data_IF_421756022929
#
_entry.id   IF_421756022929
#
_cell.length_a   1.000
_cell.length_b   1.000
_cell.length_c   1.000
_cell.angle_alpha   90.00
_cell.angle_beta   90.00
_cell.angle_gamma   90.00
#
_symmetry.space_group_name_H-M   'P 1'
#
loop_
_entity.id
_entity.type
_entity.pdbx_description
1 polymer ?
#
# COMPACT_ATOMS: atom_id res chain seq x y z
N UNK A 1 -34.47 -28.20 -21.24
CA UNK A 1 -33.40 -27.28 -21.98
C UNK A 1 -32.82 -26.84 -20.60
N UNK A 2 -32.70 -27.51 -19.12
CA UNK A 2 -32.11 -27.17 -17.91
C UNK A 2 -31.37 -27.96 -17.34
N UNK A 3 -30.55 -28.82 -18.08
CA UNK A 3 -29.25 -29.60 -17.71
C UNK A 3 -28.01 -28.97 -18.14
N UNK A 4 -27.88 -27.69 -19.01
CA UNK A 4 -26.65 -27.73 -19.32
C UNK A 4 -26.31 -26.21 -18.56
N UNK A 5 -27.08 -25.30 -18.07
CA UNK A 5 -26.84 -24.03 -17.36
C UNK A 5 -26.40 -24.17 -15.61
N UNK A 6 -26.45 -25.71 -15.35
CA UNK A 6 -26.69 -25.94 -13.95
C UNK A 6 -24.68 -26.56 -14.08
N UNK A 7 -24.30 -26.82 -15.13
CA UNK A 7 -23.37 -27.62 -15.30
C UNK A 7 -22.14 -26.44 -15.08
N UNK A 8 -22.44 -25.50 -15.94
CA UNK A 8 -21.75 -24.08 -16.52
C UNK A 8 -21.22 -23.07 -14.89
N UNK A 9 -22.63 -22.83 -14.34
CA UNK A 9 -22.27 -22.88 -13.16
C UNK A 9 -21.33 -23.29 -12.03
N UNK A 10 -21.47 -24.70 -12.16
CA UNK A 10 -21.40 -25.14 -10.77
C UNK A 10 -19.25 -25.32 -11.30
N UNK A 11 -18.44 -25.13 -12.94
CA UNK A 11 -17.51 -25.21 -13.70
C UNK A 11 -16.85 -23.68 -13.15
N UNK A 12 -17.78 -22.69 -13.29
CA UNK A 12 -17.04 -21.58 -12.87
C UNK A 12 -17.00 -21.39 -11.11
N UNK A 13 -17.81 -21.57 -10.44
CA UNK A 13 -17.90 -21.71 -9.03
C UNK A 13 -16.44 -22.75 -8.44
N UNK A 14 -16.18 -23.67 -8.98
CA UNK A 14 -15.15 -24.72 -9.15
C UNK A 14 -13.75 -23.54 -9.50
N UNK A 15 -13.79 -23.07 -10.63
CA UNK A 15 -12.55 -22.26 -10.60
C UNK A 15 -12.17 -21.18 -10.43
N UNK A 16 -13.55 -20.42 -9.54
CA UNK A 16 -13.07 -18.91 -8.92
C UNK A 16 -12.92 -19.65 -7.16
N UNK A 17 -13.39 -20.96 -6.85
CA UNK A 17 -12.65 -21.36 -5.48
C UNK A 17 -11.22 -22.03 -5.68
N UNK A 18 -10.78 -21.85 -6.97
CA UNK A 18 -9.58 -22.99 -6.68
C UNK A 18 -8.39 -21.44 -6.94
N UNK A 19 -9.13 -20.38 -7.82
CA UNK A 19 -8.14 -19.10 -7.93
C UNK A 19 -7.95 -18.57 -6.23
N UNK A 20 -9.09 -18.77 -5.32
CA UNK A 20 -9.93 -18.11 -4.05
C UNK A 20 -8.34 -18.88 -3.02
N UNK A 21 -8.36 -20.07 -3.27
CA UNK A 21 -7.52 -20.93 -2.52
C UNK A 21 -5.96 -20.66 -2.92
N UNK A 22 -5.84 -20.19 -4.12
CA UNK A 22 -4.34 -19.83 -4.51
C UNK A 22 -3.90 -18.32 -3.75
N UNK A 23 -4.65 -17.60 -4.03
CA UNK A 23 -4.40 -16.53 -3.46
C UNK A 23 -4.20 -16.26 -1.83
N UNK A 24 -5.06 -16.70 -1.39
CA UNK A 24 -5.13 -17.05 0.53
C UNK A 24 -3.79 -17.96 1.00
N UNK A 25 -3.18 -18.84 -0.36
CA UNK A 25 -2.18 -19.63 -0.50
C UNK A 25 -0.73 -19.11 -0.71
N UNK A 26 -1.23 -17.71 -1.67
CA UNK A 26 -0.01 -17.10 -1.74
C UNK A 26 0.76 -15.98 -0.74
N UNK A 27 -0.38 -15.15 -0.08
CA UNK A 27 -0.52 -14.41 0.67
C UNK A 27 0.38 -15.12 2.29
N UNK A 28 -0.72 -16.62 2.52
CA UNK A 28 0.14 -17.27 3.75
C UNK A 28 1.62 -17.81 3.02
N UNK A 29 1.30 -18.09 2.22
CA UNK A 29 2.83 -18.86 1.73
C UNK A 29 4.14 -17.83 1.48
N UNK A 30 3.87 -16.40 1.88
CA UNK A 30 4.83 -15.57 2.25
C UNK A 30 4.93 -15.24 3.64
N UNK A 31 4.16 -15.34 4.58
CA UNK A 31 4.59 -15.28 5.43
C UNK A 31 4.88 -17.40 6.36
N UNK A 32 4.63 -18.00 5.78
CA UNK A 32 5.40 -19.40 5.61
C UNK A 32 6.49 -19.86 4.88
N UNK A 33 6.91 -19.14 3.81
CA UNK A 33 7.83 -19.41 3.61
C UNK A 33 8.98 -18.17 4.11
N UNK A 34 8.45 -16.90 4.19
CA UNK A 34 9.82 -16.23 5.33
C UNK A 34 9.94 -16.89 6.63
N UNK A 35 9.42 -17.91 6.87
CA UNK A 35 9.16 -18.68 8.52
C UNK A 35 10.25 -20.05 7.73
N UNK A 36 9.87 -20.43 6.37
CA UNK A 36 10.83 -21.48 6.05
C UNK A 36 12.27 -21.08 5.73
N UNK A 37 12.43 -20.00 4.70
CA UNK A 37 13.63 -19.49 4.10
C UNK A 37 14.22 -19.03 5.64
N UNK A 38 13.67 -18.85 6.86
CA UNK A 38 14.67 -18.40 7.65
C UNK A 38 15.15 -20.08 8.26
N UNK A 39 14.27 -21.14 8.67
CA UNK A 39 14.79 -22.78 8.77
C UNK A 39 16.25 -22.98 8.20
N UNK A 40 16.10 -22.81 6.60
CA UNK A 40 17.10 -23.22 5.72
C UNK A 40 18.21 -22.07 5.76
N UNK A 41 18.14 -20.84 6.23
CA UNK A 41 19.24 -19.55 6.23
C UNK A 41 20.08 -20.16 7.37
N UNK A 42 19.35 -20.31 8.79
CA UNK A 42 20.25 -20.93 9.70
C UNK A 42 21.11 -21.97 9.56
N UNK A 43 20.86 -23.23 8.48
CA UNK A 43 21.50 -24.53 8.47
C UNK A 43 22.57 -24.14 7.70
N UNK A 44 22.63 -23.11 6.75
CA UNK A 44 23.89 -22.09 6.21
C UNK A 44 24.65 -21.49 7.26
N UNK A 45 24.57 -20.44 8.00
CA UNK A 45 25.29 -20.18 8.82
C UNK A 45 26.10 -20.84 9.49
N UNK A 46 25.97 -22.03 10.12
CA UNK A 46 26.03 -22.74 11.22
C UNK A 46 27.65 -23.45 10.30
N UNK A 47 27.58 -23.36 9.36
CA UNK A 47 29.04 -23.49 8.03
C UNK A 47 29.85 -22.92 7.71
N UNK A 48 29.61 -21.51 8.27
CA UNK A 48 30.27 -20.39 7.63
C UNK A 48 30.91 -19.61 8.47
N UNK A 49 31.12 -19.72 9.91
CA UNK A 49 31.71 -19.13 11.23
C UNK A 49 32.87 -19.09 11.16
N UNK A 50 33.83 -19.62 10.26
CA UNK A 50 35.32 -19.66 10.06
C UNK A 50 35.92 -18.68 9.42
N UNK A 51 35.40 -17.58 8.59
CA UNK A 51 36.13 -16.75 8.23
C UNK A 51 35.79 -14.88 8.07
N UNK A 52 35.27 -14.25 8.77
CA UNK A 52 35.19 -13.22 9.05
C UNK A 52 35.02 -12.45 10.25
N UNK A 53 36.47 -12.34 11.03
CA UNK A 53 36.49 -11.98 12.09
C UNK A 53 36.08 -10.45 12.47
N UNK A 54 35.87 -9.29 11.07
CA UNK A 54 36.54 -8.04 11.62
C UNK A 54 35.65 -7.41 10.54
N UNK A 55 34.17 -7.27 10.57
CA UNK A 55 32.77 -6.64 10.15
C UNK A 55 31.87 -6.95 11.31
N UNK A 56 31.57 -6.28 12.49
CA UNK A 56 30.28 -6.13 13.48
C UNK A 56 29.09 -5.37 12.54
N UNK A 57 28.40 -6.09 11.67
CA UNK A 57 27.42 -5.68 11.00
C UNK A 57 26.23 -4.89 11.91
N UNK A 58 26.21 -5.39 13.35
CA UNK A 58 25.08 -4.40 14.32
C UNK A 58 25.45 -4.16 15.52
N UNK A 59 24.59 -3.26 15.99
CA UNK A 59 24.91 -2.53 17.29
C UNK A 59 24.55 -4.05 17.56
N UNK A 60 25.43 -4.82 18.82
CA UNK A 60 25.00 -5.89 19.57
C UNK A 60 23.50 -5.50 20.67
N UNK A 61 23.96 -4.32 21.33
CA UNK A 61 23.36 -4.08 22.52
C UNK A 61 21.95 -3.69 22.17
N UNK A 62 21.55 -3.38 20.75
CA UNK A 62 19.65 -3.48 20.59
C UNK A 62 19.43 -3.65 19.07
N UNK A 63 19.95 -4.88 18.71
CA UNK A 63 19.81 -5.10 17.46
C UNK A 63 19.95 -4.45 16.22
N UNK A 64 20.34 -2.75 16.08
CA UNK A 64 19.95 -2.02 15.48
C UNK A 64 21.33 -2.31 14.16
N UNK A 65 20.48 -1.83 12.90
CA UNK A 65 21.49 -1.92 11.81
C UNK A 65 22.90 -0.79 12.21
N UNK A 66 24.15 -1.32 11.70
CA UNK A 66 24.82 0.10 11.50
C UNK A 66 24.31 1.15 10.75
N UNK A 67 25.42 1.73 10.54
CA UNK A 67 24.95 3.20 9.21
C UNK A 67 25.31 2.60 8.02
N UNK A 68 26.04 2.21 7.62
CA UNK A 68 26.40 1.35 6.62
C UNK A 68 25.64 0.72 5.66
N UNK A 69 24.55 -0.65 6.59
CA UNK A 69 23.57 -0.88 6.11
C UNK A 69 22.00 0.12 5.95
N UNK A 70 21.93 0.21 6.74
CA UNK A 70 20.79 1.61 6.92
C UNK A 70 21.08 2.33 5.44
N UNK A 71 21.84 2.70 5.02
CA UNK A 71 22.82 3.39 3.81
C UNK A 71 22.54 2.69 2.46
N UNK A 72 23.25 1.71 3.04
CA UNK A 72 22.75 0.58 1.78
C UNK A 72 21.76 0.02 1.34
N UNK A 73 20.75 0.07 2.27
CA UNK A 73 19.36 -0.52 2.12
C UNK A 73 18.48 0.41 1.42
N UNK A 74 18.97 1.74 1.82
CA UNK A 74 18.49 3.27 0.77
C UNK A 74 19.23 3.19 -0.57
N UNK A 75 20.00 3.33 -0.95
CA UNK A 75 20.57 3.05 -1.91
C UNK A 75 20.24 1.55 -3.06
N UNK A 76 19.79 0.50 -2.21
CA UNK A 76 19.30 -0.75 -3.05
C UNK A 76 17.85 -0.58 -2.85
N UNK A 77 17.25 0.69 -2.57
CA UNK A 77 15.95 0.40 -2.52
C UNK A 77 14.87 -0.42 -3.64
N UNK A 78 15.34 0.82 -4.97
CA UNK A 78 14.44 0.80 -6.22
C UNK A 78 14.59 -1.17 -6.62
N UNK A 79 16.13 -1.20 -6.20
CA UNK A 79 16.49 -2.54 -7.00
C UNK A 79 15.86 -4.19 -6.20
N UNK A 80 15.40 -3.57 -4.76
CA UNK A 80 14.83 -4.90 -4.00
C UNK A 80 13.56 -4.73 -4.67
N UNK A 81 12.72 -3.91 -4.31
CA UNK A 81 11.40 -3.42 -5.07
C UNK A 81 11.01 -4.17 -6.78
N UNK A 82 12.41 -3.83 -7.53
CA UNK A 82 12.21 -4.62 -8.83
C UNK A 82 12.38 -5.93 -9.04
N UNK A 83 13.01 -6.73 -7.75
CA UNK A 83 13.42 -7.92 -7.91
C UNK A 83 11.96 -8.43 -7.34
N UNK A 84 11.07 -7.81 -6.00
CA UNK A 84 9.98 -8.38 -5.94
C UNK A 84 8.86 -8.31 -6.86
N UNK A 85 8.79 -7.79 -7.32
CA UNK A 85 7.51 -7.03 -8.49
C UNK A 85 8.32 -8.15 -9.57
N UNK A 86 9.47 -8.66 -10.13
CA UNK A 86 10.05 -9.36 -10.70
C UNK A 86 9.72 -10.79 -10.41
N UNK A 87 9.64 -11.26 -9.33
CA UNK A 87 9.24 -12.67 -8.52
C UNK A 87 7.46 -12.81 -8.47
N UNK A 88 6.69 -12.20 -8.10
CA UNK A 88 5.66 -11.72 -7.76
C UNK A 88 4.46 -11.65 -8.76
N UNK A 89 4.74 -10.90 -10.13
CA UNK A 89 4.37 -10.39 -10.73
C UNK A 89 2.87 -9.81 -10.45
N UNK A 90 1.97 -9.60 -11.19
CA UNK A 90 0.29 -9.04 -10.92
C UNK A 90 -0.58 -10.10 -9.83
N UNK A 91 0.14 -11.20 -9.13
CA UNK A 91 -0.38 -11.92 -8.43
C UNK A 91 -0.61 -11.57 -6.98
N UNK A 92 0.30 -10.67 -5.92
CA UNK A 92 0.55 -10.51 -4.89
C UNK A 92 -0.48 -9.66 -3.98
N UNK A 93 -1.03 -8.60 -4.57
CA UNK A 93 -2.14 -7.71 -4.31
C UNK A 93 -3.31 -7.72 -5.12
N UNK A 94 -4.38 -7.69 -3.97
CA UNK A 94 -5.77 -7.95 -5.52
C UNK A 94 -6.25 -6.22 -5.28
N UNK A 95 -7.03 -6.01 -5.98
CA UNK A 95 -7.51 -4.79 -6.72
C UNK A 95 -8.26 -4.19 -5.19
N UNK A 96 -8.21 -2.73 -5.19
CA UNK A 96 -8.95 -2.49 -4.12
C UNK A 96 -10.02 -1.66 -4.02
N UNK A 97 -10.91 -3.03 -4.41
CA UNK A 97 -12.62 -3.15 -4.38
C UNK A 97 -13.37 -1.78 -3.08
N UNK A 98 -12.74 -1.85 -1.96
CA UNK A 98 -13.10 -1.18 -0.81
C UNK A 98 -12.66 0.41 -1.10
N UNK A 99 -12.30 0.93 -1.56
CA UNK A 99 -12.19 2.98 -1.60
C UNK A 99 -13.71 3.37 -1.71
N UNK A 100 -14.73 2.72 -2.50
CA UNK A 100 -15.99 3.74 -2.11
C UNK A 100 -16.89 3.58 -1.23
N UNK A 101 -16.53 2.79 -0.37
CA UNK A 101 -17.04 2.30 1.02
C UNK A 101 -16.11 3.43 2.58
N UNK A 102 -15.12 3.47 1.71
CA UNK A 102 -14.46 3.99 2.87
C UNK A 102 -13.65 5.59 3.09
N UNK A 103 -14.30 6.07 1.89
CA UNK A 103 -13.99 7.29 1.21
C UNK A 103 -14.89 7.71 -0.02
N UNK A 104 -16.21 7.83 0.59
CA UNK A 104 -17.50 7.99 -0.39
C UNK A 104 -17.69 9.18 -1.15
N UNK A 105 -16.92 10.09 -0.55
CA UNK A 105 -16.65 11.54 -0.92
C UNK A 105 -16.09 11.88 -2.34
N UNK A 106 -14.86 10.16 -1.95
CA UNK A 106 -13.69 10.34 -3.22
C UNK A 106 -14.03 9.02 -4.29
N UNK A 107 -14.56 8.78 -3.60
CA UNK A 107 -14.76 7.64 -4.71
C UNK A 107 -16.67 7.24 -5.37
N UNK A 108 -16.47 6.91 -6.66
CA UNK A 108 -18.01 6.36 -7.43
C UNK A 108 -18.14 5.29 -6.41
N UNK A 109 -19.78 4.66 -6.21
CA UNK A 109 -19.99 3.50 -5.89
C UNK A 109 -20.09 2.73 -7.15
N UNK A 110 -19.58 1.33 -7.09
CA UNK A 110 -19.64 0.79 -8.61
C UNK A 110 -21.58 0.46 -8.77
N UNK A 111 -21.97 0.58 -10.16
CA UNK A 111 -23.53 0.51 -10.58
C UNK A 111 -23.79 -0.91 -10.17
N UNK A 112 -22.79 -2.13 -10.32
CA UNK A 112 -23.50 -3.16 -9.97
C UNK A 112 -23.61 -3.73 -8.71
N UNK A 113 -23.81 -3.00 -7.58
CA UNK A 113 -24.00 -2.60 -6.06
C UNK A 113 -25.00 -1.38 -5.73
N UNK A 114 -25.91 -1.03 -6.84
CA UNK A 114 -27.00 -0.03 -6.55
C UNK A 114 -28.25 -1.13 -6.73
N UNK A 115 -27.95 -2.41 -6.33
CA UNK A 115 -28.83 -3.19 -6.26
C UNK A 115 -28.46 -3.78 -4.70
N UNK A 116 -29.24 -3.27 -3.80
CA UNK A 116 -29.39 -3.89 -2.05
C UNK A 116 -29.00 -5.03 -1.71
N UNK A 117 -28.54 -5.70 -2.77
CA UNK A 117 -28.41 -7.43 -2.40
C UNK A 117 -26.92 -7.73 -1.39
N UNK A 118 -27.06 -8.15 0.00
CA UNK A 118 -25.87 -8.42 1.09
C UNK A 118 -24.92 -8.87 0.27
N UNK A 119 -23.86 -8.05 0.45
CA UNK A 119 -22.30 -8.49 0.06
C UNK A 119 -22.53 -10.07 0.32
N UNK A 120 -22.08 -10.63 -0.71
CA UNK A 120 -21.73 -12.40 -1.00
C UNK A 120 -21.08 -12.89 -0.27
N UNK A 121 -21.82 -13.90 0.98
CA UNK A 121 -20.44 -14.62 2.09
C UNK A 121 -19.60 -14.83 2.10
N UNK A 122 -19.32 -15.34 0.57
CA UNK A 122 -17.82 -15.27 -0.08
C UNK A 122 -16.63 -14.73 -0.66
N UNK A 123 -17.22 -12.98 -0.79
CA UNK A 123 -15.91 -11.87 -1.21
C UNK A 123 -14.80 -12.16 -0.13
N UNK A 124 -14.19 -12.85 -0.33
CA UNK A 124 -12.65 -12.75 0.45
C UNK A 124 -12.10 -11.11 0.45
N UNK A 125 -12.63 -11.16 1.70
CA UNK A 125 -12.38 -9.13 2.77
C UNK A 125 -10.95 -9.82 2.51
N UNK A 126 -10.15 -8.13 2.13
CA UNK A 126 -8.64 -7.80 2.02
C UNK A 126 -8.52 -7.79 3.70
N UNK A 127 -7.41 -8.44 3.83
CA UNK A 127 -6.88 -8.09 5.64
C UNK A 127 -6.68 -6.85 6.03
N UNK A 128 -7.00 -5.65 5.38
CA UNK A 128 -6.88 -4.61 5.38
C UNK A 128 -8.13 -4.11 4.90
N UNK A 129 -9.28 -4.90 5.14
CA UNK A 129 -10.87 -3.88 5.13
C UNK A 129 -11.19 -4.04 6.06
N UNK A 130 -11.39 -2.38 5.93
CA UNK A 130 -12.09 -2.14 7.51
C UNK A 130 -13.74 -2.54 7.51
N UNK A 131 -14.15 -3.02 7.00
CA UNK A 131 -15.34 -3.50 7.13
C UNK A 131 -15.68 -4.53 8.38
N UNK A 132 -14.67 -5.50 8.75
CA UNK A 132 -14.52 -5.92 10.36
C UNK A 132 -13.90 -5.83 11.24
N UNK A 133 -13.06 -4.52 10.74
CA UNK A 133 -12.03 -3.81 11.65
C UNK A 133 -12.63 -2.72 12.86
N UNK A 134 -12.01 -2.80 13.92
CA UNK A 134 -12.39 -2.08 14.67
C UNK A 134 -11.44 -0.54 14.32
N UNK A 135 -12.07 0.93 15.18
CA UNK A 135 -11.29 1.83 15.04
C UNK A 135 -10.82 1.35 16.46
N UNK A 136 -9.42 1.49 16.31
CA UNK A 136 -9.02 1.62 18.41
C UNK A 136 -8.40 3.07 18.97
N UNK A 137 -8.15 3.83 17.67
CA UNK A 137 -7.24 5.62 18.20
C UNK A 137 -8.13 6.62 16.41
N UNK A 138 -8.72 7.59 17.14
CA UNK A 138 -9.41 8.78 15.88
C UNK A 138 -9.13 10.17 16.62
N UNK A 139 -8.32 10.27 15.52
CA UNK A 139 -7.76 11.77 15.77
C UNK A 139 -8.56 12.58 14.30
N UNK A 140 -9.29 13.69 14.72
CA UNK A 140 -9.89 14.29 14.04
C UNK A 140 -9.73 15.94 13.84
N UNK A 141 -9.46 16.90 13.10
CA UNK A 141 -9.50 18.43 13.25
C UNK A 141 -10.22 18.99 14.34
N UNK A 142 -9.70 19.24 14.87
CA UNK A 142 -10.46 20.84 16.26
C UNK A 142 -10.18 21.69 15.14
N UNK A 143 -9.93 21.91 14.39
CA UNK A 143 -9.47 23.24 13.88
C UNK A 143 -11.01 24.15 13.27
N UNK A 144 -11.00 25.33 13.90
CA UNK A 144 -12.35 26.14 13.64
C UNK A 144 -12.31 27.00 12.36
N UNK A 145 -12.35 26.29 11.47
CA UNK A 145 -12.14 27.14 10.25
C UNK A 145 -11.43 25.85 9.00
N UNK A 146 -11.53 25.02 9.12
CA UNK A 146 -11.12 23.59 8.36
C UNK A 146 -11.79 24.49 6.92
N UNK A 147 -11.46 24.25 5.98
CA UNK A 147 -11.90 24.92 4.42
C UNK A 147 -12.20 23.19 3.54
N UNK A 148 -13.08 22.68 3.65
CA UNK A 148 -13.39 21.20 2.82
C UNK A 148 -14.48 21.57 1.76
N UNK A 149 -13.89 21.79 0.42
CA UNK A 149 -14.82 21.82 -1.11
C UNK A 149 -15.42 20.89 -1.31
N UNK A 150 -16.37 20.45 -1.65
CA UNK A 150 -16.90 19.49 -3.00
C UNK A 150 -15.86 18.99 -3.72
N UNK A 151 -15.42 17.97 -4.22
CA UNK A 151 -14.98 17.49 -5.60
C UNK A 151 -15.77 17.38 -6.53
N UNK A 152 -15.50 17.52 -7.69
CA UNK A 152 -16.18 17.45 -9.26
C UNK A 152 -16.64 16.18 -9.15
N UNK A 153 -18.07 16.39 -9.44
CA UNK A 153 -19.02 15.10 -10.02
C UNK A 153 -18.00 13.92 -11.19
N UNK A 154 -17.25 14.83 -11.99
CA UNK A 154 -17.31 14.57 -13.21
C UNK A 154 -15.89 14.88 -13.73
N UNK A 155 -15.05 13.86 -14.23
CA UNK A 155 -13.52 14.21 -14.59
C UNK A 155 -12.70 14.52 -13.75
N UNK A 156 -12.20 13.83 -12.56
CA UNK A 156 -11.67 13.96 -11.38
C UNK A 156 -10.46 13.66 -11.93
N UNK A 157 -9.40 13.97 -11.79
CA UNK A 157 -8.03 13.68 -11.82
C UNK A 157 -7.13 13.33 -10.55
N UNK A 158 -7.02 11.47 -10.46
CA UNK A 158 -6.17 10.86 -9.47
C UNK A 158 -4.84 11.08 -9.40
N UNK A 159 -4.14 10.98 -8.75
CA UNK A 159 -2.76 10.26 -8.17
C UNK A 159 -2.26 9.43 -7.49
N UNK A 160 -2.11 8.27 -7.79
CA UNK A 160 -1.24 7.13 -7.48
C UNK A 160 0.17 6.90 -7.28
N UNK A 161 0.74 7.36 -5.86
CA UNK A 161 2.19 7.33 -5.55
C UNK A 161 2.35 5.01 -4.83
N UNK A 162 3.54 5.20 -6.03
CA UNK A 162 3.78 3.62 -5.52
C UNK A 162 2.62 2.79 -6.22
N UNK A 163 1.97 2.77 -7.25
CA UNK A 163 0.76 2.33 -7.63
C UNK A 163 0.54 0.69 -7.82
N UNK A 164 2.40 0.09 -7.68
CA UNK A 164 2.63 -1.19 -8.08
C UNK A 164 2.43 -1.52 -9.16
N UNK A 165 1.43 -2.28 -9.57
CA UNK A 165 0.45 -3.48 -10.85
C UNK A 165 -0.61 -2.65 -11.09
N UNK A 166 -1.12 -1.52 -10.45
CA UNK A 166 -2.02 -0.68 -10.61
C UNK A 166 -3.74 -1.50 -9.78
N UNK A 167 -3.32 -1.93 -8.36
CA UNK A 167 -4.54 -2.54 -7.82
C UNK A 167 -5.62 -1.16 -7.43
N UNK A 168 -5.15 -0.26 -7.18
CA UNK A 168 -6.18 1.13 -6.85
C UNK A 168 -6.76 1.82 -8.63
N UNK A 169 -5.57 1.63 -9.18
CA UNK A 169 -6.32 2.78 -10.50
C UNK A 169 -7.18 2.16 -11.28
N UNK A 170 -7.12 0.73 -11.55
CA UNK A 170 -8.33 -0.29 -12.41
C UNK A 170 -9.59 -0.50 -11.57
N UNK A 171 -9.95 -0.33 -10.63
CA UNK A 171 -11.02 -0.20 -10.03
C UNK A 171 -11.41 1.31 -10.11
N UNK A 172 -10.53 2.19 -10.11
CA UNK A 172 -11.02 3.82 -10.25
C UNK A 172 -11.61 4.33 -11.10
N UNK A 173 -10.51 3.31 -12.56
CA UNK A 173 -11.09 3.60 -13.92
C UNK A 173 -12.71 2.91 -14.31
N UNK A 174 -12.38 1.55 -14.17
CA UNK A 174 -13.64 0.99 -14.14
C UNK A 174 -15.30 1.31 -13.23
N UNK A 175 -14.88 2.44 -12.20
CA UNK A 175 -16.12 2.83 -11.08
C UNK A 175 -16.22 4.23 -11.99
N UNK A 176 -15.45 5.06 -12.38
CA UNK A 176 -15.82 6.31 -13.02
C UNK A 176 -14.96 6.52 -14.19
N UNK A 177 -16.53 6.31 -14.95
CA UNK A 177 -15.96 6.55 -16.54
C UNK A 177 -15.43 7.53 -16.66
N UNK A 178 -14.93 8.90 -16.17
CA UNK A 178 -15.03 10.41 -16.20
C UNK A 178 -13.35 10.30 -15.70
N UNK A 179 -13.10 9.75 -14.91
CA UNK A 179 -11.55 9.51 -14.16
C UNK A 179 -10.47 9.03 -15.32
N UNK A 180 -9.28 10.35 -14.45
CA UNK A 180 -8.24 9.45 -15.19
C UNK A 180 -7.22 9.85 -14.26
N UNK A 181 -6.51 9.19 -14.32
CA UNK A 181 -5.63 8.19 -13.23
C UNK A 181 -3.90 8.29 -13.46
N UNK A 182 -3.06 9.29 -13.09
CA UNK A 182 -1.84 9.17 -13.12
C UNK A 182 -1.13 8.38 -12.08
N UNK A 183 -0.23 7.29 -12.77
CA UNK A 183 0.30 6.44 -11.74
C UNK A 183 1.45 6.12 -11.55
N UNK A 184 2.59 6.27 -10.70
CA UNK A 184 4.09 5.90 -10.06
C UNK A 184 4.26 5.08 -9.64
N UNK A 185 5.42 4.41 -9.87
CA UNK A 185 5.84 3.83 -9.27
C UNK A 185 7.27 3.90 -9.79
N UNK A 186 8.32 3.51 -8.49
CA UNK A 186 9.96 3.34 -9.01
C UNK A 186 10.40 2.56 -9.62
N UNK A 187 9.77 1.06 -9.31
CA UNK A 187 10.44 0.19 -9.92
C UNK A 187 9.10 -0.06 -11.22
N UNK A 188 10.27 0.00 -12.72
CA UNK A 188 9.91 -0.46 -13.80
C UNK A 188 9.31 -1.80 -14.07
N UNK A 189 9.85 -2.69 -13.69
CA UNK A 189 8.99 -3.76 -13.38
C UNK A 189 7.77 -3.54 -12.68
N UNK A 190 7.15 -2.83 -12.31
CA UNK A 190 6.13 -3.00 -11.83
C UNK A 190 5.03 -2.41 -12.98
N UNK A 191 5.53 -0.98 -13.02
CA UNK A 191 4.91 -0.36 -14.45
C UNK A 191 4.57 -1.29 -15.31
N UNK A 192 6.09 -1.90 -15.94
CA UNK A 192 6.07 -2.97 -17.18
C UNK A 192 4.51 -4.03 -16.94
N UNK A 193 4.51 -4.48 -15.71
CA UNK A 193 3.59 -5.42 -15.23
C UNK A 193 1.68 -4.29 -15.47
N UNK A 194 1.59 -3.92 -14.46
CA UNK A 194 0.46 -2.98 -15.08
C UNK A 194 0.07 -2.38 -16.25
N UNK A 195 1.37 -1.99 -17.40
CA UNK A 195 1.13 -1.75 -19.09
C UNK A 195 0.56 -3.14 -19.72
N UNK A 196 1.19 -4.12 -19.23
CA UNK A 196 0.81 -5.45 -19.78
C UNK A 196 -0.68 -5.76 -19.57
N UNK A 197 -1.15 -5.58 -18.15
CA UNK A 197 -2.46 -5.45 -17.64
C UNK A 197 -3.55 -4.83 -18.31
N UNK A 198 -2.82 -3.50 -18.53
CA UNK A 198 -3.81 -2.68 -18.77
C UNK A 198 -4.61 -2.65 -20.45
N UNK A 199 -3.40 -3.50 -20.97
CA UNK A 199 -3.60 -3.73 -22.70
C UNK A 199 -4.28 -5.46 -22.52
N UNK A 200 -4.63 -5.73 -21.64
CA UNK A 200 -4.99 -7.21 -22.06
C UNK A 200 -6.38 -6.93 -21.36
N UNK A 201 -7.03 -5.97 -20.34
CA UNK A 201 -7.91 -6.14 -19.35
C UNK A 201 -9.03 -4.97 -19.97
N UNK A 202 -8.83 -3.62 -20.37
CA UNK A 202 -9.12 -2.58 -20.92
C UNK A 202 -9.36 -2.33 -22.34
N UNK A 203 -10.39 -1.78 -22.01
CA UNK A 203 -10.77 -0.91 -23.29
C UNK A 203 -9.80 -0.09 -23.96
N UNK A 204 -9.46 0.23 -25.25
CA UNK A 204 -8.45 1.29 -25.81
C UNK A 204 -8.76 2.89 -24.59
N UNK A 205 -10.19 3.26 -24.90
CA UNK A 205 -10.41 4.57 -24.44
C UNK A 205 -10.54 4.22 -22.83
N UNK A 206 -9.98 3.45 -22.24
CA UNK A 206 -9.85 3.14 -20.61
C UNK A 206 -8.37 3.31 -20.69
N UNK A 207 -7.49 2.49 -21.62
CA UNK A 207 -6.22 2.43 -21.47
C UNK A 207 -6.02 3.83 -21.37
N UNK A 208 -5.97 4.77 -22.03
CA UNK A 208 -5.97 6.11 -22.48
C UNK A 208 -6.13 7.21 -20.52
N UNK A 209 -6.62 6.24 -20.39
CA UNK A 209 -7.50 7.27 -18.97
C UNK A 209 -6.61 6.83 -17.86
N UNK A 210 -5.75 5.74 -18.01
CA UNK A 210 -4.46 5.66 -17.12
C UNK A 210 -2.91 5.91 -17.45
N UNK A 211 -2.48 6.71 -16.86
CA UNK A 211 -1.06 7.67 -17.82
C UNK A 211 -0.19 7.28 -16.44
N UNK A 212 0.54 6.21 -16.55
CA UNK A 212 1.94 5.31 -15.77
C UNK A 212 3.04 5.67 -16.41
N UNK A 213 3.97 6.17 -15.08
CA UNK A 213 5.14 6.84 -15.60
C UNK A 213 6.18 5.92 -13.96
N UNK A 214 7.43 6.02 -14.48
CA UNK A 214 8.75 5.18 -13.44
C UNK A 214 9.06 6.63 -12.57
N UNK A 215 8.86 6.81 -11.38
CA UNK A 215 9.42 7.79 -10.83
C UNK A 215 9.53 7.72 -9.35
N UNK A 216 10.67 8.30 -8.96
CA UNK A 216 11.49 8.07 -7.46
C UNK A 216 10.59 9.00 -6.52
N UNK A 217 9.75 9.33 -6.00
CA UNK A 217 9.04 10.12 -5.23
C UNK A 217 9.94 11.18 -4.16
N UNK A 218 11.00 10.43 -4.06
CA UNK A 218 12.07 10.61 -3.40
C UNK A 218 13.00 12.24 -3.27
N UNK A 219 13.68 11.68 -4.84
CA UNK A 219 13.87 12.28 -5.50
C UNK A 219 13.66 13.05 -6.59
N UNK A 220 12.64 12.83 -7.25
CA UNK A 220 12.10 13.41 -8.54
C UNK A 220 10.64 14.08 -8.46
N UNK A 221 10.70 15.54 -9.06
CA UNK A 221 9.38 16.04 -9.05
C UNK A 221 8.54 15.51 -9.75
N UNK A 222 7.46 14.94 -9.23
CA UNK A 222 6.19 13.89 -10.03
C UNK A 222 5.52 14.49 -11.46
N UNK A 223 5.16 16.05 -10.96
CA UNK A 223 4.62 16.89 -11.55
C UNK A 223 5.17 16.77 -12.87
N UNK A 224 6.82 16.96 -12.85
CA UNK A 224 7.14 17.02 -13.96
C UNK A 224 7.98 15.81 -14.87
N UNK A 225 7.94 14.11 -14.31
CA UNK A 225 8.50 13.29 -14.55
C UNK A 225 7.40 13.24 -14.80
N UNK A 226 5.97 12.90 -14.72
CA UNK A 226 4.50 12.28 -15.43
C UNK A 226 3.75 12.94 -16.31
N UNK A 227 4.10 14.61 -16.27
CA UNK A 227 3.36 15.93 -16.59
C UNK A 227 1.83 16.07 -16.15
N UNK A 228 2.08 15.70 -14.55
CA UNK A 228 0.82 15.90 -14.08
C UNK A 228 0.72 17.08 -13.54
N UNK A 229 -0.49 17.57 -13.74
CA UNK A 229 -1.02 19.28 -13.45
C UNK A 229 -0.42 19.46 -12.25
N UNK A 230 0.63 20.57 -11.97
CA UNK A 230 0.64 21.29 -10.87
C UNK A 230 -0.62 21.97 -10.30
N UNK A 231 -1.12 21.44 -8.98
CA UNK A 231 -1.86 21.79 -8.02
C UNK A 231 -3.54 21.72 -9.18
N UNK A 232 -3.26 20.85 -9.81
CA UNK A 232 -4.56 20.18 -10.86
C UNK A 232 -5.07 18.67 -10.53
N UNK A 233 -4.39 18.18 -9.11
CA UNK A 233 -5.43 17.16 -9.27
C UNK A 233 -6.11 16.97 -7.62
N UNK A 234 -7.29 16.17 -8.10
CA UNK A 234 -8.25 16.25 -7.09
C UNK A 234 -8.19 15.15 -6.17
N UNK A 235 -7.47 14.25 -6.31
CA UNK A 235 -7.22 13.41 -5.16
C UNK A 235 -6.10 12.51 -5.67
N UNK A 236 -5.29 12.37 -4.70
CA UNK A 236 -4.24 11.37 -4.34
C UNK A 236 -4.02 9.95 -3.20
N UNK A 237 -3.59 9.51 -3.82
CA UNK A 237 -3.80 8.04 -3.11
C UNK A 237 -2.48 7.61 -2.90
N UNK A 238 -1.91 7.34 -1.61
CA UNK A 238 -0.84 6.20 -0.90
C UNK A 238 -1.32 5.32 -0.53
N UNK A 239 -1.05 4.32 -0.59
CA UNK A 239 -1.56 2.97 0.14
C UNK A 239 -0.49 1.99 -0.03
N UNK A 240 0.19 1.99 1.19
CA UNK A 240 1.42 0.83 1.38
C UNK A 240 2.40 1.63 1.00
N UNK A 241 3.00 2.64 0.86
CA UNK A 241 4.05 3.46 -0.11
C UNK A 241 4.52 3.53 1.37
N UNK A 242 4.15 4.35 1.93
CA UNK A 242 5.29 6.10 2.57
C UNK A 242 5.70 4.77 3.51
N UNK A 243 5.40 3.84 3.97
CA UNK A 243 6.44 2.44 4.62
C UNK A 243 7.47 1.95 4.22
N UNK A 244 7.47 1.96 3.18
CA UNK A 244 8.31 1.62 2.13
C UNK A 244 9.60 2.37 2.43
N UNK A 245 9.53 3.83 2.44
CA UNK A 245 10.72 4.50 2.34
C UNK A 245 11.02 4.86 3.67
N UNK A 246 12.34 5.80 3.49
CA UNK A 246 13.09 6.09 4.87
C UNK A 246 12.29 7.20 5.48
N UNK A 247 12.51 7.26 6.83
CA UNK A 247 12.07 8.52 7.80
C UNK A 247 12.17 9.94 7.50
N UNK A 248 13.50 9.84 6.57
CA UNK A 248 14.33 10.94 6.35
C UNK A 248 13.44 11.34 5.10
N UNK A 249 12.86 10.58 4.01
CA UNK A 249 12.38 11.16 2.55
C UNK A 249 11.10 10.75 2.52
N UNK A 250 10.49 10.43 3.43
CA UNK A 250 8.92 10.66 3.58
C UNK A 250 8.29 12.12 3.50
N UNK A 251 9.07 12.99 3.99
CA UNK A 251 8.73 14.60 3.69
C UNK A 251 8.90 14.31 2.03
N UNK A 252 9.96 14.25 1.29
CA UNK A 252 9.58 14.53 0.00
C UNK A 252 8.48 13.79 -0.64
N UNK A 253 8.06 12.87 -0.04
CA UNK A 253 7.01 12.41 -0.57
C UNK A 253 5.47 13.34 -0.57
N UNK A 254 5.93 13.60 0.55
CA UNK A 254 4.63 14.76 1.15
C UNK A 254 4.37 16.03 0.30
N UNK A 255 5.62 16.57 -0.27
CA UNK A 255 5.88 17.58 -0.84
C UNK A 255 5.30 17.31 -2.24
N UNK A 256 6.04 15.85 -2.98
CA UNK A 256 5.56 15.91 -4.14
C UNK A 256 3.57 15.82 -3.81
N UNK A 257 3.17 15.17 -3.14
CA UNK A 257 1.23 15.25 -2.77
C UNK A 257 1.20 16.63 -3.26
N UNK A 258 1.39 17.43 -2.16
CA UNK A 258 1.64 18.80 -1.84
C UNK A 258 1.65 19.76 -3.22
N UNK A 259 2.09 19.84 -4.15
CA UNK A 259 2.56 20.41 -5.27
C UNK A 259 1.64 19.60 -6.47
N UNK A 260 1.30 18.51 -6.47
CA UNK A 260 0.04 18.13 -7.46
C UNK A 260 -1.36 18.10 -7.02
N UNK A 261 -1.58 18.52 -5.91
CA UNK A 261 -2.81 18.77 -5.45
C UNK A 261 -3.65 19.94 -5.57
N UNK A 262 -4.85 20.19 -6.04
CA UNK A 262 -5.79 21.24 -5.90
C UNK A 262 -5.15 22.41 -4.59
N UNK A 263 -5.26 23.57 -5.03
CA UNK A 263 -5.22 23.84 -3.20
C UNK A 263 -6.36 25.05 -2.77
N UNK A 264 -6.86 25.11 -1.77
CA UNK A 264 -7.88 26.10 -0.97
C UNK A 264 -8.82 25.39 -0.79
N UNK A 265 -8.59 23.93 -0.28
CA UNK A 265 -10.05 22.78 0.49
C UNK A 265 -10.17 22.10 -0.65
N UNK A 266 -9.84 22.03 -1.90
CA UNK A 266 -10.30 21.28 -3.05
C UNK A 266 -9.45 19.71 -3.36
N UNK A 267 -8.44 19.46 -3.06
CA UNK A 267 -7.46 18.28 -3.22
C UNK A 267 -7.49 17.62 -2.10
N UNK A 268 -7.70 16.62 -2.57
CA UNK A 268 -7.84 15.23 -0.79
C UNK A 268 -6.38 14.41 -1.27
N UNK A 269 -5.46 14.41 -0.18
CA UNK A 269 -4.50 13.14 0.35
C UNK A 269 -5.54 11.85 0.91
N UNK A 270 -5.25 11.07 0.41
CA UNK A 270 -6.03 9.24 1.29
C UNK A 270 -4.75 8.46 1.31
N UNK A 271 -4.20 8.46 2.71
CA UNK A 271 -2.78 7.24 2.90
C UNK A 271 -3.64 6.19 3.68
N UNK A 272 -3.17 4.85 3.56
CA UNK A 272 -3.47 3.77 4.26
C UNK A 272 -1.79 3.48 4.75
N UNK A 273 -1.40 2.57 5.55
CA UNK A 273 -0.23 2.39 5.50
C UNK A 273 0.00 1.20 7.01
N UNK A 274 0.91 0.91 7.23
CA UNK A 274 1.40 -0.16 8.77
C UNK A 274 1.07 0.91 9.93
N UNK A 275 0.56 0.33 10.98
CA UNK A 275 0.80 1.11 12.47
C UNK A 275 1.37 0.25 13.39
N UNK A 276 1.85 0.73 14.25
CA UNK A 276 3.01 0.62 15.33
C UNK A 276 1.66 -0.41 15.85
N UNK A 277 2.66 -1.47 16.23
CA UNK A 277 1.92 -2.71 17.12
C UNK A 277 1.20 -3.54 15.84
N UNK A 278 1.25 -3.75 14.70
CA UNK A 278 1.05 -4.61 14.22
C UNK A 278 1.70 -5.88 13.83
N UNK A 279 1.43 -7.20 13.82
CA UNK A 279 2.14 -8.22 13.62
C UNK A 279 3.35 -8.43 13.13
N UNK A 280 3.61 -7.87 12.06
CA UNK A 280 4.56 -7.81 11.49
C UNK A 280 5.76 -7.04 12.41
N UNK A 281 5.26 -6.09 12.37
CA UNK A 281 6.49 -5.27 13.56
C UNK A 281 6.55 -6.09 15.01
N UNK A 282 5.56 -6.52 15.63
CA UNK A 282 5.91 -7.75 16.57
C UNK A 282 6.61 -8.74 16.00
N UNK A 283 6.55 -9.26 15.21
CA UNK A 283 8.01 -10.33 14.63
C UNK A 283 8.98 -9.75 14.58
N UNK A 284 9.73 -8.85 14.00
CA UNK A 284 10.30 -8.17 13.78
C UNK A 284 11.30 -7.68 14.98
N UNK A 285 10.33 -7.63 16.26
CA UNK A 285 10.97 -7.14 17.23
C UNK A 285 11.37 -8.23 18.67
N UNK A 286 10.94 -9.45 18.02
CA UNK A 286 11.07 -10.88 18.65
C UNK A 286 11.92 -11.85 17.92
N UNK A 287 12.12 -11.02 16.87
CA UNK A 287 13.12 -12.38 15.91
C UNK A 287 14.68 -12.33 16.54
N UNK A 288 14.90 -10.94 17.01
CA UNK A 288 16.12 -10.59 17.87
C UNK A 288 17.04 -11.12 16.08
N UNK A 289 16.77 -11.02 14.71
CA UNK A 289 17.72 -10.78 14.24
C UNK A 289 18.70 -9.93 14.05
N UNK A 290 20.06 -10.06 13.63
CA UNK A 290 20.91 -8.64 14.09
C UNK A 290 20.52 -8.21 12.53
N UNK A 291 20.67 -6.72 12.83
CA UNK A 291 20.34 -5.65 11.42
C UNK A 291 19.48 -5.81 10.83
N UNK A 292 18.58 -6.05 11.49
CA UNK A 292 16.76 -6.16 10.84
C UNK A 292 16.35 -4.62 10.99
N UNK A 293 16.64 -4.13 12.29
CA UNK A 293 15.74 -3.00 12.65
C UNK A 293 16.89 -1.53 12.19
N UNK A 294 16.39 -0.83 11.47
CA UNK A 294 17.15 0.29 10.64
C UNK A 294 16.95 1.10 11.76
N UNK A 295 16.09 1.52 12.45
CA UNK A 295 15.64 2.42 12.93
C UNK A 295 14.26 2.37 14.28
N UNK A 296 13.83 3.88 15.04
CA UNK A 296 12.37 3.45 15.72
C UNK A 296 11.33 2.82 14.48
N UNK A 297 10.67 2.09 15.45
CA UNK A 297 9.79 1.67 14.13
C UNK A 297 9.59 1.25 12.39
N UNK A 298 10.98 1.30 12.41
CA UNK A 298 11.80 0.69 10.66
C UNK A 298 12.57 -0.47 11.03
N UNK A 299 11.89 -1.27 9.40
CA UNK A 299 12.95 -2.26 9.79
C UNK A 299 13.25 -2.75 7.98
N UNK A 300 14.00 -4.11 7.63
CA UNK A 300 14.18 -4.39 6.88
C UNK A 300 13.58 -5.76 6.68
N UNK A 301 12.56 -6.24 5.57
CA UNK A 301 12.06 -7.69 5.66
C UNK A 301 13.26 -8.53 4.61
N UNK A 302 12.82 -9.98 4.89
CA UNK A 302 13.74 -10.99 4.35
C UNK A 302 13.95 -10.73 2.36
N UNK A 303 13.01 -10.03 2.11
CA UNK A 303 13.43 -9.69 0.54
C UNK A 303 13.56 -8.50 0.38
N UNK A 304 14.33 -8.26 1.17
CA UNK A 304 15.07 -6.13 1.74
C UNK A 304 14.52 -5.18 1.23
N UNK A 305 13.19 -5.38 1.50
CA UNK A 305 12.56 -4.26 1.02
C UNK A 305 12.19 -3.83 2.70
N UNK A 306 11.98 -2.42 2.74
CA UNK A 306 11.69 -1.83 3.99
C UNK A 306 10.70 -1.51 4.61
N UNK A 307 9.94 -1.61 6.02
CA UNK A 307 8.89 -1.32 5.94
C UNK A 307 8.87 -0.11 7.98
N UNK A 308 8.41 1.08 7.46
CA UNK A 308 8.12 1.60 8.73
C UNK A 308 6.64 1.05 9.28
N UNK A 309 6.55 1.40 10.37
CA UNK A 309 5.36 1.59 11.40
C UNK A 309 5.04 2.57 11.84
N UNK A 310 3.66 3.31 11.62
CA UNK A 310 3.26 4.84 11.90
C UNK A 310 2.50 5.16 13.12
N UNK A 311 2.61 5.90 13.82
CA UNK A 311 1.90 6.22 14.84
C UNK A 311 0.64 7.42 14.70
N UNK A 312 -0.57 7.12 14.74
CA UNK A 312 -1.03 8.61 14.56
C UNK A 312 -0.64 9.97 14.35
N UNK A 313 0.45 10.50 15.57
CA UNK A 313 0.58 11.22 15.97
C UNK A 313 1.50 11.71 15.13
N UNK A 314 2.76 10.65 14.45
CA UNK A 314 4.12 11.08 13.97
C UNK A 314 3.27 11.30 12.33
N UNK A 315 2.33 10.41 11.97
CA UNK A 315 1.91 10.60 10.32
C UNK A 315 0.75 12.03 10.09
N UNK A 316 0.52 12.52 11.14
CA UNK A 316 -0.51 13.82 11.62
C UNK A 316 0.64 14.85 11.10
N UNK A 317 1.70 14.90 12.17
CA UNK A 317 2.75 15.54 12.39
C UNK A 317 3.65 15.77 11.02
N UNK A 318 3.74 14.60 10.27
CA UNK A 318 4.46 14.96 9.06
C UNK A 318 3.75 15.33 8.12
N UNK A 319 2.45 15.53 7.70
CA UNK A 319 1.30 15.82 6.66
C UNK A 319 0.91 17.59 6.93
N UNK A 320 0.67 17.47 8.20
CA UNK A 320 -0.14 18.58 8.92
C UNK A 320 0.95 19.86 9.85
N UNK A 321 1.80 18.60 10.15
CA UNK A 321 3.17 19.75 10.63
C UNK A 321 3.74 20.98 9.86
N UNK A 322 4.90 21.62 10.95
CA UNK A 322 5.52 22.34 10.08
C UNK A 322 4.67 24.12 9.85
N UNK A 323 5.69 24.93 9.56
CA UNK A 323 5.40 26.34 9.23
C UNK A 323 4.31 26.79 8.01
N UNK A 324 4.44 25.80 7.28
CA UNK A 324 3.70 26.24 6.17
C UNK A 324 2.04 25.71 5.99
N UNK A 325 2.18 24.56 7.02
CA UNK A 325 0.44 24.44 7.19
C UNK A 325 0.06 23.98 5.43
N UNK A 326 0.75 22.89 5.13
CA UNK A 326 0.25 22.98 3.42
C UNK A 326 -0.97 21.83 3.56
N UNK A 327 -1.10 20.97 4.15
CA UNK A 327 -2.27 20.19 4.63
C UNK A 327 -2.84 20.49 6.27
N UNK A 328 -4.22 20.39 6.08
CA UNK A 328 -5.10 20.20 7.66
C UNK A 328 -5.74 18.85 7.56
N UNK A 329 -6.15 18.51 8.74
CA UNK A 329 -6.20 16.70 8.95
C UNK A 329 -7.90 16.87 8.50
N UNK A 330 -8.35 15.75 8.31
CA UNK A 330 -9.93 15.59 8.05
C UNK A 330 -9.70 14.67 9.16
N UNK A 331 -9.09 13.25 9.16
CA UNK A 331 -9.46 12.35 9.65
C UNK A 331 -7.90 10.95 9.52
N UNK A 332 -7.55 10.47 10.87
CA UNK A 332 -6.56 10.02 11.14
C UNK A 332 -7.14 8.82 12.24
N UNK A 333 -7.35 7.62 11.79
CA UNK A 333 -7.65 6.53 12.26
C UNK A 333 -6.82 5.23 12.10
N UNK A 334 -6.60 5.13 13.72
CA UNK A 334 -5.94 3.52 13.63
C UNK A 334 -7.08 1.90 14.02
N UNK A 335 -6.71 1.33 12.73
CA UNK A 335 -7.68 -0.01 12.49
C UNK A 335 -7.02 -1.01 13.25
N UNK A 336 -7.70 -2.23 14.23
CA UNK A 336 -7.09 -2.97 14.62
C UNK A 336 -7.92 -4.62 14.19
N UNK A 337 -7.84 -5.67 13.77
CA UNK A 337 -8.49 -6.39 13.22
C UNK A 337 -7.28 -7.70 13.20
N UNK A 338 -8.23 -8.79 14.53
CA UNK A 338 -7.56 -10.67 14.20
C UNK A 338 -8.51 -11.01 12.86
N UNK A 339 -7.46 -12.01 12.44
CA UNK A 339 -7.46 -12.64 11.36
C UNK A 339 -6.89 -13.70 12.23
N UNK A 340 -8.26 -15.17 11.79
CA UNK A 340 -7.84 -16.59 12.05
C UNK A 340 -7.57 -17.38 10.92
N UNK A 341 -6.02 -17.67 10.93
CA UNK A 341 -6.01 -18.74 9.84
C UNK A 341 -6.40 -20.01 9.91
N UNK A 342 -7.17 -20.64 9.13
CA UNK A 342 -8.01 -21.53 8.97
C UNK A 342 -7.42 -22.91 9.31
N UNK A 343 -5.90 -22.85 8.80
CA UNK A 343 -5.11 -23.85 8.94
C UNK A 343 -4.35 -23.94 10.37
N UNK A 344 -3.86 -23.30 10.50
CA UNK A 344 -3.49 -23.57 11.96
C UNK A 344 -4.00 -23.30 13.41
N UNK A 345 -5.05 -22.59 13.12
CA UNK A 345 -5.81 -22.28 14.07
C UNK A 345 -4.90 -20.27 14.87
N UNK A 346 -4.15 -20.24 13.96
CA UNK A 346 -3.33 -18.93 14.97
C UNK A 346 -4.06 -18.26 14.44
N UNK A 347 -3.87 -16.42 15.28
CA UNK A 347 -4.57 -15.60 15.09
C UNK A 347 -2.98 -14.67 14.96
N UNK A 348 -3.56 -13.79 13.55
CA UNK A 348 -2.92 -12.90 13.31
C UNK A 348 -3.29 -11.24 13.66
N UNK A 349 -2.86 -10.71 14.38
CA UNK A 349 -3.04 -9.49 15.12
C UNK A 349 -3.13 -8.24 13.70
N UNK A 350 -3.29 -7.71 13.05
CA UNK A 350 -3.02 -6.70 11.90
C UNK A 350 -3.34 -5.18 12.41
N UNK A 351 -2.93 -4.09 12.56
CA UNK A 351 -2.66 -2.87 13.05
C UNK A 351 -2.58 -1.85 11.47
N UNK A 352 -3.64 -0.98 11.11
CA UNK A 352 -3.40 -0.31 9.90
C UNK A 352 -3.84 1.44 10.45
N UNK A 353 -3.06 2.39 9.58
CA UNK A 353 -3.60 3.56 9.90
C UNK A 353 -4.07 4.03 8.45
N UNK A 354 -5.59 4.51 8.84
CA UNK A 354 -5.90 5.88 7.82
C UNK A 354 -6.20 6.95 8.18
N UNK A 355 -5.85 7.39 7.03
CA UNK A 355 -5.86 8.69 6.94
C UNK A 355 -6.22 9.92 5.56
N UNK A 356 -7.19 11.10 6.10
CA UNK A 356 -7.40 11.69 5.37
C UNK A 356 -6.92 13.02 5.72
N UNK A 357 -6.51 13.91 4.42
CA UNK A 357 -6.01 15.35 4.77
C UNK A 357 -6.26 16.32 3.03
N UNK A 358 -6.67 17.85 3.66
CA UNK A 358 -7.13 17.86 2.56
C UNK A 358 -5.84 19.41 2.53
N UNK A 359 -6.00 19.79 1.28
CA UNK A 359 -5.03 20.82 0.31
C UNK A 359 -5.49 22.46 0.88
N UNK A 360 -4.35 22.80 1.71
CA UNK A 360 -4.62 24.07 2.35
C UNK A 360 -4.89 25.45 0.73
#
# INVERSE_FOLDING_TARGET
MDADARTRTRGRARGEKALIEGVVRASLLVLDRDAREEEEEEEDEEENEGANQNMSFYNRDKFQATKFWVDKYEEEASKNWDRFYKTHKGNFFNDRQWFYREFPECFRKPEWRETEEPMPENIEVDEFDTTTAEPSEVMKSQESGLVVKPLPDENRLYLELGCGVGNSAFPIIKNDPTAVVYCCDYSANAIEVLRKRKEETLSKEDQMRIREFVCDITKEDVCEKGDVPKNGVDICTCVFVLSALSPETVKNAIENIANALKIGGRGRCLVRDYAVGDLAEVRFENARRDGQKLGDHFYVRSDRTRSIFFSNEGLVEDFCGGEEKRFSLMECTKFARVIKNRKDDTEMRRRWIQMSVVRN
#
